data_IF_522010838222
#
_entry.id   IF_522010838222
#
_cell.length_a   1.000
_cell.length_b   1.000
_cell.length_c   1.000
_cell.angle_alpha   90.00
_cell.angle_beta   90.00
_cell.angle_gamma   90.00
#
_symmetry.space_group_name_H-M   'P 1'
#
loop_
_entity.id
_entity.type
_entity.pdbx_description
1 polymer ?
#
# COMPACT_ATOMS: atom_id res chain seq x y z
N UNK A 1 9.64 33.84 -7.28
CA UNK A 1 8.68 33.87 -6.47
C UNK A 1 7.83 33.12 -6.33
N UNK A 2 7.10 32.99 -5.43
CA UNK A 2 7.27 31.89 -4.60
C UNK A 2 5.42 31.12 -4.98
N UNK A 3 5.57 29.99 -4.91
CA UNK A 3 4.69 28.86 -5.16
C UNK A 3 4.85 27.80 -3.84
N UNK A 4 5.03 28.79 -2.71
CA UNK A 4 4.94 27.86 -1.43
C UNK A 4 3.78 28.49 -1.22
N UNK A 5 2.90 26.92 -0.31
CA UNK A 5 1.25 27.94 0.96
C UNK A 5 0.30 27.83 -0.52
N UNK A 6 0.30 26.81 -1.19
CA UNK A 6 -1.35 26.41 -1.38
C UNK A 6 -1.65 24.68 -1.14
N UNK A 7 -1.03 24.14 -1.31
CA UNK A 7 -1.06 22.40 -0.90
C UNK A 7 -1.03 22.09 0.76
N UNK A 8 -1.20 22.92 1.73
CA UNK A 8 -1.31 22.15 3.34
C UNK A 8 -3.01 21.90 4.04
N UNK A 9 -3.89 22.12 2.98
CA UNK A 9 -5.02 22.25 3.50
C UNK A 9 -5.58 21.07 2.65
N UNK A 10 -5.70 19.73 2.12
CA UNK A 10 -6.18 18.54 1.84
C UNK A 10 -6.04 17.94 3.39
N UNK A 11 -7.32 17.43 3.71
CA UNK A 11 -7.36 16.97 5.14
C UNK A 11 -6.89 15.74 5.49
N UNK A 12 -5.13 15.78 6.01
CA UNK A 12 -5.11 14.63 6.78
C UNK A 12 -5.66 13.99 7.60
N UNK A 13 -6.09 12.97 7.55
CA UNK A 13 -7.41 12.23 8.46
C UNK A 13 -6.17 11.35 9.35
N UNK A 14 -6.92 11.81 10.49
CA UNK A 14 -5.58 10.51 11.59
C UNK A 14 -6.78 9.68 11.27
N UNK A 15 -5.62 8.39 12.11
CA UNK A 15 -5.83 6.86 12.21
C UNK A 15 -7.30 6.80 12.95
N UNK A 16 -7.20 7.62 13.80
CA UNK A 16 -8.60 7.84 14.95
C UNK A 16 -9.62 8.53 14.03
N UNK A 17 -9.63 9.35 13.37
CA UNK A 17 -11.00 9.66 12.25
C UNK A 17 -11.49 8.33 11.34
N UNK A 18 -10.41 7.69 11.00
CA UNK A 18 -10.86 6.49 10.45
C UNK A 18 -11.82 5.54 11.14
N UNK A 19 -11.25 5.25 11.98
CA UNK A 19 -11.32 4.09 13.27
C UNK A 19 -12.93 4.37 14.08
N UNK A 20 -13.37 5.69 13.80
CA UNK A 20 -14.73 6.44 14.37
C UNK A 20 -15.66 6.07 13.18
N UNK A 21 -14.90 6.57 12.19
CA UNK A 21 -15.84 5.89 10.85
C UNK A 21 -16.52 4.84 10.41
N UNK A 22 -15.28 4.06 10.44
CA UNK A 22 -15.85 2.63 10.23
C UNK A 22 -16.83 2.20 11.88
N UNK A 23 -16.32 2.52 12.97
CA UNK A 23 -17.33 2.30 14.03
C UNK A 23 -18.46 2.61 13.73
N UNK A 24 -18.87 3.84 13.19
CA UNK A 24 -20.28 4.22 12.74
C UNK A 24 -20.56 3.80 11.70
N UNK A 25 -20.32 3.30 10.92
CA UNK A 25 -20.36 2.15 9.55
C UNK A 25 -20.92 0.70 10.24
N UNK A 26 -20.53 0.38 11.15
CA UNK A 26 -20.75 -0.73 11.26
C UNK A 26 -21.99 -0.95 12.75
N UNK A 27 -22.23 0.29 12.96
CA UNK A 27 -23.26 0.51 13.77
C UNK A 27 -24.67 0.77 13.20
N UNK A 28 -24.24 1.17 12.18
CA UNK A 28 -25.28 1.67 10.96
C UNK A 28 -25.58 0.05 10.69
N UNK A 29 -24.95 -0.81 9.78
CA UNK A 29 -25.03 -2.23 9.42
C UNK A 29 -25.56 -3.00 9.72
N UNK A 30 -24.95 -3.04 11.55
CA UNK A 30 -26.14 -4.27 12.48
C UNK A 30 -27.58 -3.84 12.56
N UNK A 31 -27.91 -2.41 12.20
CA UNK A 31 -29.40 -2.76 12.26
C UNK A 31 -30.23 -2.68 10.63
N UNK A 32 -29.37 -2.74 9.83
CA UNK A 32 -29.63 -2.48 8.67
C UNK A 32 -29.48 -3.87 8.07
N UNK A 33 -28.60 -4.87 8.44
CA UNK A 33 -27.99 -6.34 8.00
C UNK A 33 -28.90 -7.13 8.07
N UNK A 34 -29.98 -7.12 8.79
CA UNK A 34 -31.71 -8.34 8.00
C UNK A 34 -32.11 -7.88 7.18
N UNK A 35 -32.37 -6.75 6.90
CA UNK A 35 -32.86 -5.87 5.79
C UNK A 35 -31.89 -6.23 4.51
N UNK A 36 -30.82 -6.22 4.74
CA UNK A 36 -30.17 -6.33 3.17
C UNK A 36 -29.46 -7.48 2.76
N UNK A 37 -29.94 -8.47 3.96
CA UNK A 37 -29.71 -9.83 3.53
C UNK A 37 -31.37 -10.56 3.11
N UNK A 38 -32.21 -9.58 3.53
CA UNK A 38 -34.03 -10.46 2.62
C UNK A 38 -33.61 -9.57 1.11
N UNK A 39 -32.67 -9.18 0.88
CA UNK A 39 -32.88 -8.79 -0.68
C UNK A 39 -32.13 -9.92 -1.47
N UNK A 40 -33.24 -10.00 -2.85
CA UNK A 40 -32.73 -11.13 -3.52
C UNK A 40 -31.45 -10.77 -4.56
N UNK A 41 -31.96 -10.04 -4.99
CA UNK A 41 -31.17 -9.11 -5.94
C UNK A 41 -29.42 -8.86 -5.51
N UNK A 42 -28.30 -9.15 -6.05
CA UNK A 42 -27.05 -8.58 -5.62
C UNK A 42 -27.22 -7.28 -6.01
N UNK A 43 -27.19 -6.83 -7.41
CA UNK A 43 -26.94 -5.21 -7.47
C UNK A 43 -27.73 -4.24 -6.67
N UNK A 44 -29.12 -4.80 -6.02
CA UNK A 44 -29.51 -3.48 -5.10
C UNK A 44 -29.18 -3.51 -3.95
N UNK A 45 -28.24 -5.04 -3.41
CA UNK A 45 -27.79 -5.40 -2.43
C UNK A 45 -26.48 -4.28 -2.14
N UNK A 46 -25.58 -4.55 -3.22
CA UNK A 46 -24.22 -3.82 -3.29
C UNK A 46 -24.59 -2.14 -3.43
N UNK A 47 -25.71 -1.39 -3.93
CA UNK A 47 -26.19 -0.31 -4.33
C UNK A 47 -26.64 0.05 -2.98
N UNK A 48 -27.64 -0.58 -2.18
CA UNK A 48 -27.86 -0.56 -0.64
C UNK A 48 -26.62 -0.16 0.40
N UNK A 49 -26.09 -1.24 0.24
CA UNK A 49 -24.60 -1.38 0.72
C UNK A 49 -23.89 -0.14 1.16
N UNK A 50 -23.65 0.33 -0.27
CA UNK A 50 -22.76 1.25 -0.56
C UNK A 50 -23.60 2.68 -0.10
N UNK A 51 -24.36 2.56 -0.42
CA UNK A 51 -25.25 4.09 0.02
C UNK A 51 -25.18 4.20 1.47
N UNK A 52 -25.20 3.25 2.26
CA UNK A 52 -24.68 3.25 3.66
C UNK A 52 -23.45 3.47 4.03
N UNK A 53 -22.69 3.26 3.23
CA UNK A 53 -20.87 3.10 3.14
C UNK A 53 -20.35 4.41 3.51
N UNK A 54 -20.87 5.06 2.20
CA UNK A 54 -20.46 6.04 1.62
C UNK A 54 -20.55 7.81 2.67
N UNK A 55 -21.60 7.61 3.31
CA UNK A 55 -22.06 8.38 4.78
C UNK A 55 -20.94 8.55 5.43
N UNK A 56 -19.25 7.36 5.49
CA UNK A 56 -18.97 7.26 7.19
C UNK A 56 -17.58 7.18 5.81
N UNK A 57 -17.36 6.54 5.21
CA UNK A 57 -16.20 6.43 4.15
C UNK A 57 -16.48 6.32 2.52
N UNK A 58 -16.36 7.49 2.25
CA UNK A 58 -17.22 7.62 0.98
C UNK A 58 -15.99 7.80 -0.21
N UNK A 59 -14.52 7.57 -0.03
CA UNK A 59 -14.06 6.60 -0.57
C UNK A 59 -13.46 5.14 -0.83
N UNK A 60 -14.50 4.43 -0.12
CA UNK A 60 -14.56 3.29 -0.47
C UNK A 60 -15.91 2.26 -0.64
N UNK A 61 -15.10 1.37 -1.39
CA UNK A 61 -17.07 0.58 -2.07
C UNK A 61 -16.77 -0.90 -1.07
N UNK A 62 -18.26 -0.99 -1.25
CA UNK A 62 -18.36 -2.79 -0.58
C UNK A 62 -19.23 -3.62 -1.84
N UNK A 63 -18.28 -4.55 -1.74
CA UNK A 63 -18.68 -5.68 -2.76
C UNK A 63 -19.18 -7.17 -2.33
N UNK A 64 -19.73 -7.91 -3.02
CA UNK A 64 -20.41 -9.15 -2.52
C UNK A 64 -19.69 -10.25 -3.21
N UNK A 65 -18.83 -11.43 -2.53
CA UNK A 65 -18.45 -12.07 -3.18
C UNK A 65 -19.95 -13.42 -2.30
N UNK A 66 -20.79 -13.97 -3.24
CA UNK A 66 -21.67 -15.04 -3.21
C UNK A 66 -23.05 -14.23 -3.13
N UNK A 67 -24.62 -15.01 -2.27
CA UNK A 67 -25.86 -14.57 -2.50
C UNK A 67 -25.89 -12.91 -1.71
N UNK A 68 -26.71 -12.24 -1.65
CA UNK A 68 -26.99 -11.40 -0.14
C UNK A 68 -27.16 -11.82 1.11
N UNK A 69 -27.96 -13.12 1.10
CA UNK A 69 -28.15 -13.81 2.62
C UNK A 69 -26.91 -14.09 3.11
N UNK A 70 -25.67 -14.06 2.87
CA UNK A 70 -25.14 -14.65 3.66
C UNK A 70 -23.18 -14.88 2.74
N UNK A 71 -23.34 -14.17 1.52
CA UNK A 71 -22.08 -13.79 1.06
C UNK A 71 -21.09 -12.75 1.67
N UNK A 72 -19.73 -13.08 1.58
CA UNK A 72 -18.74 -12.13 2.03
C UNK A 72 -18.99 -10.86 1.00
N UNK A 73 -18.36 -9.99 2.36
CA UNK A 73 -18.42 -8.59 2.20
C UNK A 73 -17.34 -8.13 1.72
N UNK A 74 -16.82 -7.63 0.62
CA UNK A 74 -15.31 -7.02 0.13
C UNK A 74 -15.45 -5.24 0.28
N UNK A 75 -14.26 -5.23 0.92
CA UNK A 75 -13.94 -4.13 0.81
C UNK A 75 -12.95 -3.23 0.35
N UNK A 76 -13.05 -2.33 -0.69
CA UNK A 76 -12.09 -1.83 -1.68
C UNK A 76 -12.14 -0.42 -1.87
N UNK A 77 -10.94 0.06 -2.33
CA UNK A 77 -10.74 1.77 -2.51
C UNK A 77 -10.79 1.70 -3.98
N UNK A 78 -10.93 0.70 -4.68
CA UNK A 78 -10.92 0.82 -6.39
C UNK A 78 -9.30 1.56 -6.97
N UNK A 79 -8.11 0.75 -6.17
CA UNK A 79 -7.30 1.08 -6.57
C UNK A 79 -6.40 2.52 -5.74
N UNK A 80 -7.48 3.37 -5.30
CA UNK A 80 -6.99 4.80 -4.63
C UNK A 80 -6.33 3.98 -3.45
N UNK A 81 -5.16 4.29 -3.22
CA UNK A 81 -3.66 4.22 -2.22
C UNK A 81 -4.28 4.98 -1.06
N UNK A 82 -4.58 6.26 -0.90
CA UNK A 82 -5.20 7.49 -0.20
C UNK A 82 -6.60 6.81 0.43
N UNK A 83 -7.03 5.65 0.32
CA UNK A 83 -8.37 5.11 0.97
C UNK A 83 -8.05 3.89 1.76
N UNK A 84 -6.70 3.25 1.38
CA UNK A 84 -6.09 1.95 1.81
C UNK A 84 -6.64 2.00 3.69
N UNK A 85 -6.27 2.94 4.28
CA UNK A 85 -6.50 3.23 5.79
C UNK A 85 -7.91 3.00 6.16
N UNK A 86 -8.69 3.61 5.43
CA UNK A 86 -10.33 3.12 5.58
C UNK A 86 -10.95 1.88 5.57
N UNK A 87 -10.09 1.16 4.63
CA UNK A 87 -10.52 -0.69 4.03
C UNK A 87 -9.74 -0.66 5.60
N UNK A 88 -8.62 -1.30 6.19
CA UNK A 88 -8.60 -1.28 6.66
C UNK A 88 -8.69 -1.14 8.28
N UNK A 89 -9.26 0.06 8.44
CA UNK A 89 -10.20 0.51 9.77
C UNK A 89 -11.58 -0.61 9.34
N UNK A 90 -11.74 -0.63 8.57
CA UNK A 90 -13.47 -1.23 8.42
C UNK A 90 -13.10 -2.75 8.72
N UNK A 91 -12.04 -3.16 8.55
CA UNK A 91 -11.88 -4.53 8.64
C UNK A 91 -11.48 -4.90 9.92
N UNK A 92 -10.94 -4.01 10.83
CA UNK A 92 -10.34 -3.99 12.06
C UNK A 92 -11.05 -3.61 13.14
N UNK A 93 -12.50 -3.64 12.60
CA UNK A 93 -13.34 -3.72 13.56
C UNK A 93 -15.18 -4.38 12.90
N UNK A 94 -14.58 -5.24 12.20
CA UNK A 94 -15.55 -5.81 11.23
C UNK A 94 -16.15 -7.56 11.99
N UNK A 95 -15.51 -7.88 12.83
CA UNK A 95 -15.41 -8.89 14.06
C UNK A 95 -16.74 -8.97 15.13
N UNK A 96 -16.66 -7.88 15.90
CA UNK A 96 -17.36 -7.35 16.79
C UNK A 96 -18.68 -6.81 16.09
N UNK A 97 -18.70 -7.02 15.04
CA UNK A 97 -19.69 -6.15 14.15
C UNK A 97 -20.36 -6.99 13.22
N UNK A 98 -20.09 -8.30 12.47
CA UNK A 98 -20.68 -8.89 12.12
C UNK A 98 -20.42 -10.42 12.04
N UNK A 99 -21.50 -11.22 11.81
CA UNK A 99 -20.85 -12.81 11.62
C UNK A 99 -20.65 -13.38 9.94
N UNK A 100 -21.12 -12.13 9.12
CA UNK A 100 -20.26 -12.31 7.87
C UNK A 100 -19.21 -12.12 7.88
N UNK A 101 -18.26 -13.47 6.77
CA UNK A 101 -17.07 -13.25 5.99
C UNK A 101 -16.87 -11.64 5.41
N UNK A 102 -15.68 -11.20 6.05
CA UNK A 102 -15.32 -9.41 5.43
C UNK A 102 -13.87 -9.88 4.91
N UNK A 103 -13.47 -9.48 3.55
CA UNK A 103 -12.48 -9.83 3.05
C UNK A 103 -11.80 -8.26 2.72
N UNK A 104 -11.11 -7.85 2.89
CA UNK A 104 -9.83 -6.77 2.69
C UNK A 104 -9.44 -6.66 1.85
N UNK A 105 -9.85 -5.90 0.73
CA UNK A 105 -9.39 -5.57 -0.93
C UNK A 105 -9.99 -7.06 -1.87
N UNK A 106 -9.89 -6.22 -2.96
CA UNK A 106 -10.38 -7.88 -3.38
C UNK A 106 -9.09 -8.85 -4.08
N UNK A 107 -9.92 -9.98 -3.24
CA UNK A 107 -8.69 -11.17 -3.85
C UNK A 107 -8.06 -11.54 -5.11
N UNK A 108 -7.25 -11.79 -4.91
CA UNK A 108 -6.77 -12.67 -6.62
C UNK A 108 -7.75 -13.53 -6.99
N UNK A 109 -8.44 -14.00 -8.11
CA UNK A 109 -9.53 -14.75 -8.62
C UNK A 109 -8.62 -16.33 -8.66
N UNK A 110 -9.44 -17.37 -7.87
CA UNK A 110 -8.99 -18.54 -8.21
C UNK A 110 -9.21 -19.59 -9.20
N UNK A 111 -9.93 -19.01 -10.40
CA UNK A 111 -9.64 -19.27 -11.80
C UNK A 111 -9.84 -17.74 -12.54
N UNK A 112 -8.54 -17.36 -12.73
CA UNK A 112 -8.77 -16.29 -13.82
C UNK A 112 -8.49 -16.29 -15.40
N UNK A 113 -8.43 -17.97 -15.62
CA UNK A 113 -8.54 -18.30 -17.07
C UNK A 113 -10.03 -17.87 -17.46
N UNK A 114 -10.96 -18.03 -16.85
CA UNK A 114 -12.41 -18.17 -17.19
C UNK A 114 -12.80 -16.77 -17.06
N UNK A 115 -12.09 -15.66 -16.70
CA UNK A 115 -12.70 -14.65 -16.02
C UNK A 115 -12.90 -13.56 -17.81
N UNK A 116 -14.01 -12.75 -17.42
CA UNK A 116 -14.83 -11.94 -18.86
C UNK A 116 -15.48 -10.83 -18.51
N UNK A 117 -15.18 -9.94 -18.93
CA UNK A 117 -16.14 -8.17 -18.25
C UNK A 117 -16.61 -7.85 -20.02
N UNK A 118 -17.59 -7.00 -19.01
CA UNK A 118 -18.25 -6.97 -20.65
C UNK A 118 -18.95 -4.83 -20.07
N UNK A 119 -18.59 -4.15 -20.79
CA UNK A 119 -18.74 -2.80 -20.79
C UNK A 119 -18.82 -2.15 -21.94
N UNK A 120 -20.21 -1.26 -22.35
CA UNK A 120 -20.39 -0.16 -23.60
C UNK A 120 -20.32 -1.34 -24.59
N UNK A 121 -20.66 -2.23 -24.36
CA UNK A 121 -21.28 -2.95 -25.86
C UNK A 121 -19.39 -4.03 -26.20
N UNK A 122 -18.00 -3.57 -25.36
CA UNK A 122 -16.94 -4.08 -25.45
C UNK A 122 -17.17 -5.21 -24.64
N UNK A 123 -16.80 -6.54 -25.07
CA UNK A 123 -16.16 -7.87 -24.23
C UNK A 123 -14.90 -8.04 -24.42
N UNK A 124 -14.26 -8.44 -23.21
CA UNK A 124 -12.75 -8.74 -22.94
C UNK A 124 -12.47 -9.89 -22.16
N UNK A 125 -12.08 -10.67 -22.35
CA UNK A 125 -11.28 -11.92 -21.87
C UNK A 125 -9.92 -12.11 -21.81
N UNK A 126 -9.82 -12.59 -20.42
CA UNK A 126 -8.01 -12.56 -19.94
C UNK A 126 -7.28 -12.93 -20.95
N UNK A 127 -7.51 -13.69 -22.47
CA UNK A 127 -6.58 -14.30 -23.41
C UNK A 127 -6.63 -13.04 -24.03
N UNK A 128 -7.88 -11.60 -24.37
CA UNK A 128 -7.34 -10.70 -25.24
C UNK A 128 -6.61 -9.93 -24.64
N UNK A 129 -6.07 -9.98 -23.38
CA UNK A 129 -4.63 -8.76 -22.73
C UNK A 129 -3.41 -9.74 -22.80
N UNK A 130 -2.70 -9.28 -23.26
CA UNK A 130 -1.35 -9.82 -23.27
C UNK A 130 -0.19 -8.90 -22.15
N UNK A 131 0.71 -9.36 -20.97
CA UNK A 131 1.19 -8.64 -20.40
C UNK A 131 2.58 -9.14 -20.17
N UNK A 132 3.80 -8.31 -20.25
CA UNK A 132 5.29 -8.71 -19.98
C UNK A 132 4.79 -7.57 -18.72
N UNK A 133 5.86 -8.64 -18.08
CA UNK A 133 6.34 -8.63 -16.68
C UNK A 133 7.42 -8.64 -15.94
N UNK A 134 8.25 -7.54 -15.81
CA UNK A 134 9.74 -7.48 -15.59
C UNK A 134 9.79 -6.57 -14.65
N UNK A 135 11.26 -6.77 -13.99
CA UNK A 135 11.96 -5.79 -12.92
C UNK A 135 12.15 -4.61 -13.59
N UNK A 136 11.79 -3.01 -13.40
CA UNK A 136 12.24 -2.03 -13.09
C UNK A 136 12.28 -1.34 -11.79
N UNK A 137 13.78 -0.19 -11.53
CA UNK A 137 13.58 0.32 -10.44
C UNK A 137 13.59 -0.56 -9.28
N UNK A 138 13.55 -1.89 -8.85
CA UNK A 138 13.21 -2.92 -8.01
C UNK A 138 11.76 -3.01 -7.61
N UNK A 139 10.73 -2.59 -8.48
CA UNK A 139 9.40 -3.38 -8.59
C UNK A 139 9.19 -3.69 -10.30
N UNK A 140 8.45 -4.74 -9.95
CA UNK A 140 7.33 -5.39 -11.13
C UNK A 140 6.67 -4.25 -12.35
N UNK A 141 7.19 -4.16 -13.26
CA UNK A 141 6.79 -3.08 -14.44
C UNK A 141 6.18 -4.01 -15.10
N UNK A 142 4.81 -3.78 -15.57
CA UNK A 142 4.02 -3.74 -16.65
C UNK A 142 3.85 -3.47 -17.91
N UNK A 143 4.40 -4.09 -18.98
CA UNK A 143 3.67 -4.11 -20.28
C UNK A 143 2.31 -4.53 -20.81
N UNK A 144 1.43 -4.16 -21.28
CA UNK A 144 0.34 -4.46 -21.48
C UNK A 144 -0.15 -4.46 -22.85
N UNK A 145 -0.71 -4.99 -23.75
CA UNK A 145 -0.63 -5.34 -25.33
C UNK A 145 -2.04 -5.99 -25.50
N UNK A 146 -2.59 -5.55 -25.91
CA UNK A 146 -3.85 -6.43 -26.71
C UNK A 146 -3.63 -7.42 -27.82
N UNK A 147 -4.30 -8.86 -27.59
CA UNK A 147 -3.34 -9.77 -28.39
C UNK A 147 -4.09 -9.64 -30.13
N UNK A 148 -5.19 -8.58 -29.65
CA UNK A 148 -5.92 -8.07 -31.27
C UNK A 148 -6.36 -6.41 -31.20
N UNK A 149 -5.69 -5.38 -31.55
CA UNK A 149 -5.91 -4.07 -31.29
C UNK A 149 -7.14 -3.66 -31.24
N UNK A 150 -7.40 -2.95 -30.34
CA UNK A 150 -9.14 -2.80 -30.06
C UNK A 150 -9.31 -1.76 -31.59
N UNK A 151 -10.30 -1.59 -31.77
CA UNK A 151 -10.40 -0.26 -32.77
C UNK A 151 -10.27 0.84 -31.94
N UNK A 152 -10.33 2.05 -32.82
CA UNK A 152 -9.65 3.00 -32.47
C UNK A 152 -10.94 4.46 -31.65
N UNK A 153 -12.27 3.59 -31.64
CA UNK A 153 -13.32 4.18 -31.05
C UNK A 153 -13.34 3.65 -29.72
N UNK A 154 -13.18 2.25 -29.97
CA UNK A 154 -13.05 1.97 -28.32
C UNK A 154 -11.80 1.38 -27.76
N UNK A 155 -10.93 2.20 -28.08
CA UNK A 155 -9.39 1.87 -27.42
C UNK A 155 -9.54 2.02 -25.87
N UNK A 156 -10.22 3.56 -25.39
CA UNK A 156 -10.01 4.48 -24.04
C UNK A 156 -10.99 2.76 -23.32
N UNK A 157 -11.72 2.31 -23.67
CA UNK A 157 -13.21 1.08 -23.12
C UNK A 157 -12.11 0.03 -22.84
N UNK A 158 -11.29 -0.14 -24.09
CA UNK A 158 -10.46 -1.61 -23.75
C UNK A 158 -9.33 -1.30 -22.80
N UNK A 159 -8.34 -0.12 -22.77
CA UNK A 159 -7.89 -0.08 -21.47
C UNK A 159 -8.44 0.06 -20.28
N UNK A 160 -9.71 0.74 -20.32
CA UNK A 160 -10.20 0.71 -18.96
C UNK A 160 -10.58 -1.07 -18.23
N UNK A 161 -11.07 -1.51 -19.53
CA UNK A 161 -11.44 -3.38 -18.95
C UNK A 161 -10.07 -3.72 -18.57
N UNK A 162 -8.98 -2.90 -19.15
CA UNK A 162 -7.98 -4.31 -19.21
C UNK A 162 -7.25 -3.81 -17.48
N UNK A 163 -7.58 -2.49 -17.32
CA UNK A 163 -7.04 -2.12 -15.74
C UNK A 163 -8.25 -2.36 -14.66
N UNK A 164 -9.26 -2.85 -14.78
CA UNK A 164 -10.34 -3.59 -14.01
C UNK A 164 -10.32 -5.08 -14.13
N UNK A 165 -10.06 -5.53 -15.10
CA UNK A 165 -9.39 -7.41 -15.21
C UNK A 165 -7.66 -7.54 -14.57
N UNK A 166 -7.03 -6.30 -14.56
CA UNK A 166 -5.51 -6.69 -13.90
C UNK A 166 -6.23 -6.45 -12.33
N UNK A 167 -6.86 -5.66 -11.87
CA UNK A 167 -7.52 -5.53 -9.97
C UNK A 167 -7.89 -7.09 -9.68
N UNK A 168 -8.67 -7.22 -10.62
CA UNK A 168 -9.14 -8.59 -10.30
C UNK A 168 -8.13 -9.65 -10.08
N UNK A 169 -7.86 -10.04 -11.48
CA UNK A 169 -6.35 -11.14 -11.26
C UNK A 169 -5.15 -11.06 -11.30
N UNK A 170 -4.95 -9.55 -10.22
CA UNK A 170 -3.73 -9.85 -9.60
C UNK A 170 -3.95 -9.70 -7.49
N UNK A 171 -5.59 -8.70 -7.94
CA UNK A 171 -6.21 -8.68 -6.39
C UNK A 171 -5.41 -6.97 -6.29
N UNK A 172 -6.75 -6.48 -5.25
CA UNK A 172 -5.89 -5.20 -5.09
C UNK A 172 -4.84 -4.73 -4.74
N UNK A 173 -4.42 -5.48 -3.70
CA UNK A 173 -3.44 -5.25 -2.98
C UNK A 173 -2.03 -5.40 -3.68
N UNK A 174 -2.06 -6.27 -4.26
CA UNK A 174 -0.66 -6.57 -4.98
C UNK A 174 -0.89 -5.80 -6.79
N UNK A 175 -1.93 -5.49 -7.21
CA UNK A 175 -1.86 -4.59 -8.09
C UNK A 175 -1.39 -3.06 -7.75
N UNK A 176 -2.08 -2.60 -6.45
CA UNK A 176 -1.66 -1.22 -5.75
C UNK A 176 0.02 -0.81 -5.49
N UNK A 177 0.29 -1.46 -4.86
CA UNK A 177 1.28 -1.87 -4.04
C UNK A 177 2.40 -3.07 -4.42
N UNK A 178 2.57 -3.60 -5.20
CA UNK A 178 3.62 -4.56 -5.62
C UNK A 178 4.34 -3.98 -7.36
N UNK A 179 2.91 -3.43 -8.00
CA UNK A 179 3.12 -3.20 -9.47
C UNK A 179 3.95 -1.57 -9.47
N UNK A 180 4.63 -1.84 -9.94
CA UNK A 180 5.59 0.32 -10.08
C UNK A 180 4.74 0.81 -11.43
N UNK A 181 5.57 0.66 -12.12
CA UNK A 181 5.02 0.51 -13.58
C UNK A 181 4.15 0.36 -14.37
N UNK A 182 3.39 0.89 -15.19
CA UNK A 182 2.27 0.26 -16.14
C UNK A 182 2.07 0.79 -17.02
N UNK A 183 2.37 0.35 -18.64
CA UNK A 183 2.37 0.84 -19.77
C UNK A 183 1.47 -0.41 -20.69
N UNK A 184 0.07 0.59 -21.58
CA UNK A 184 -0.19 0.38 -23.06
C UNK A 184 0.54 -0.02 -24.13
N UNK A 185 1.12 -0.91 -24.71
CA UNK A 185 2.43 -0.51 -25.56
C UNK A 185 1.40 -1.12 -26.58
N UNK A 186 1.77 -0.81 -27.77
CA UNK A 186 0.99 -0.74 -29.50
C UNK A 186 1.41 -1.92 -30.08
N UNK A 187 2.72 -2.71 -29.50
CA UNK A 187 3.06 -4.08 -30.04
C UNK A 187 3.49 -5.05 -28.77
N UNK A 188 3.08 -6.16 -29.37
CA UNK A 188 3.02 -7.60 -28.19
C UNK A 188 4.29 -7.77 -27.87
N UNK A 189 5.17 -7.58 -26.48
CA UNK A 189 6.28 -7.29 -26.20
C UNK A 189 6.69 -9.33 -26.24
N UNK A 190 8.18 -9.12 -26.72
CA UNK A 190 8.58 -10.74 -26.70
C UNK A 190 8.49 -11.03 -25.26
N UNK A 191 8.14 -12.56 -24.70
CA UNK A 191 7.80 -13.03 -24.17
C UNK A 191 6.45 -12.48 -23.01
N UNK A 192 5.44 -11.60 -23.25
CA UNK A 192 4.20 -11.70 -23.11
C UNK A 192 3.60 -12.88 -22.95
N UNK A 193 3.11 -12.94 -21.63
CA UNK A 193 1.85 -14.23 -21.24
C UNK A 193 0.38 -13.50 -21.34
N UNK A 194 -0.45 -14.31 -21.49
CA UNK A 194 -1.83 -13.90 -21.34
C UNK A 194 -2.30 -13.33 -19.87
N UNK A 195 -3.05 -12.47 -19.56
CA UNK A 195 -3.18 -12.07 -18.21
C UNK A 195 -3.78 -12.70 -17.34
N UNK A 196 -4.40 -13.67 -17.70
CA UNK A 196 -4.65 -15.06 -16.33
C UNK A 196 -3.45 -16.25 -15.82
N UNK A 197 -1.89 -15.29 -16.19
CA UNK A 197 -1.09 -16.09 -16.15
C UNK A 197 -0.09 -14.70 -15.33
N UNK A 198 -0.05 -13.73 -14.89
CA UNK A 198 0.50 -12.54 -14.63
C UNK A 198 0.52 -12.38 -13.16
N UNK A 199 -0.62 -13.33 -12.24
CA UNK A 199 -0.21 -14.04 -10.84
C UNK A 199 1.45 -14.70 -10.41
N UNK A 200 1.53 -15.60 -11.27
CA UNK A 200 2.54 -16.70 -11.29
C UNK A 200 3.86 -15.99 -11.77
N UNK A 201 3.93 -14.84 -12.99
CA UNK A 201 4.68 -14.17 -13.24
C UNK A 201 5.06 -12.69 -12.23
N UNK A 202 3.90 -12.20 -11.76
CA UNK A 202 4.45 -11.01 -10.59
C UNK A 202 5.20 -12.15 -9.63
N UNK A 203 5.21 -12.92 -9.03
CA UNK A 203 5.45 -13.91 -8.12
C UNK A 203 6.63 -14.10 -8.17
N UNK A 204 7.22 -14.82 -9.52
CA UNK A 204 8.52 -14.76 -10.06
C UNK A 204 9.34 -14.23 -9.60
N UNK A 205 8.64 -12.74 -10.25
CA UNK A 205 9.98 -11.09 -10.85
C UNK A 205 10.12 -10.73 -8.78
N UNK A 206 8.95 -10.80 -8.29
CA UNK A 206 9.06 -10.55 -6.59
C UNK A 206 9.79 -11.69 -5.83
N UNK A 207 9.78 -12.63 -6.31
CA UNK A 207 10.85 -13.70 -5.87
C UNK A 207 12.42 -13.38 -5.78
N UNK A 208 12.56 -12.92 -7.31
CA UNK A 208 13.50 -12.73 -7.75
C UNK A 208 14.50 -11.81 -7.10
N UNK A 209 13.52 -10.46 -6.96
CA UNK A 209 13.84 -9.46 -5.90
C UNK A 209 14.25 -9.31 -4.37
N UNK A 210 14.00 -10.86 -4.24
CA UNK A 210 14.49 -11.26 -2.55
C UNK A 210 12.97 -10.99 -1.57
N UNK A 211 11.96 -11.44 -2.30
CA UNK A 211 11.31 -10.96 -1.31
C UNK A 211 10.41 -11.78 -0.89
N UNK A 212 9.83 -12.26 -0.04
CA UNK A 212 9.30 -13.71 0.36
C UNK A 212 8.59 -13.56 1.61
N UNK A 213 8.13 -12.29 1.68
CA UNK A 213 7.50 -11.83 3.45
C UNK A 213 7.76 -12.62 4.60
N UNK A 214 8.90 -13.54 4.52
CA UNK A 214 9.72 -14.24 6.10
C UNK A 214 9.94 -12.35 7.13
N UNK A 215 9.71 -12.93 7.73
CA UNK A 215 10.09 -12.09 9.14
C UNK A 215 12.35 -12.27 9.01
N UNK A 216 13.16 -11.46 8.93
CA UNK A 216 14.33 -11.79 8.47
C UNK A 216 15.09 -12.83 10.18
N UNK A 217 15.91 -13.24 10.29
CA UNK A 217 16.95 -13.42 11.90
C UNK A 217 17.37 -12.24 12.08
N UNK A 218 17.53 -12.20 12.97
CA UNK A 218 18.29 -11.56 13.72
C UNK A 218 19.69 -11.11 13.02
N UNK A 219 20.23 -11.55 12.58
CA UNK A 219 21.60 -11.30 11.89
C UNK A 219 21.37 -10.12 11.00
N UNK A 220 21.19 -9.04 10.85
CA UNK A 220 21.04 -7.92 9.88
C UNK A 220 21.63 -7.40 9.35
N UNK A 221 21.59 -7.58 8.29
CA UNK A 221 22.96 -6.96 7.00
C UNK A 221 22.12 -5.55 6.62
N UNK A 222 23.64 -4.63 7.03
CA UNK A 222 23.30 -3.39 6.47
C UNK A 222 24.25 -2.63 5.29
N UNK A 223 23.67 -1.71 4.37
CA UNK A 223 24.34 -1.07 3.39
C UNK A 223 24.26 0.16 3.37
N UNK A 224 25.61 1.19 3.26
CA UNK A 224 25.68 2.15 3.27
C UNK A 224 26.23 2.87 1.94
N UNK A 225 24.73 3.97 1.63
CA UNK A 225 25.09 4.40 0.72
C UNK A 225 25.75 6.20 0.58
N UNK A 226 26.22 6.51 -0.21
CA UNK A 226 26.39 7.96 -0.23
C UNK A 226 26.29 8.83 -1.44
N UNK A 227 25.51 10.13 -1.21
CA UNK A 227 25.31 10.95 -2.10
C UNK A 227 25.68 12.15 -2.04
N UNK A 228 26.99 12.57 -2.94
CA UNK A 228 27.43 13.66 -2.80
C UNK A 228 26.25 15.31 -2.97
N UNK A 229 26.65 16.47 -2.44
CA UNK A 229 25.83 17.57 -1.98
C UNK A 229 26.24 17.93 -4.05
N UNK A 230 25.21 18.70 -5.14
CA UNK A 230 24.61 18.88 -6.21
C UNK A 230 23.85 20.27 -6.03
N UNK A 231 24.91 21.61 -6.45
CA UNK A 231 24.17 22.48 -5.90
C UNK A 231 23.42 23.20 -7.22
N UNK A 232 23.77 22.83 -8.46
CA UNK A 232 23.45 23.08 -9.75
C UNK A 232 22.04 22.19 -10.01
N UNK A 233 21.66 21.35 -9.28
CA UNK A 233 20.71 20.25 -8.95
C UNK A 233 19.81 20.24 -7.55
N UNK A 234 20.38 21.51 -7.16
CA UNK A 234 19.49 21.35 -5.49
C UNK A 234 19.56 20.42 -4.89
N UNK A 235 20.75 19.28 -4.75
CA UNK A 235 20.67 18.11 -4.13
C UNK A 235 21.74 18.12 -3.09
N UNK A 236 21.42 17.72 -1.82
CA UNK A 236 21.63 17.59 -0.57
C UNK A 236 23.01 16.41 -0.18
N UNK A 237 24.02 16.66 0.39
CA UNK A 237 24.84 15.33 0.69
C UNK A 237 24.11 14.31 2.12
N UNK A 238 24.09 13.43 1.34
CA UNK A 238 23.34 12.24 2.13
C UNK A 238 24.18 11.27 2.43
N UNK A 239 23.94 10.63 3.87
CA UNK A 239 24.43 9.06 4.05
C UNK A 239 23.37 8.61 4.05
N UNK A 240 23.18 7.14 3.94
CA UNK A 240 21.84 5.99 3.88
C UNK A 240 22.39 5.33 4.74
N UNK A 241 21.76 4.37 5.57
CA UNK A 241 22.17 3.16 5.68
C UNK A 241 20.93 2.22 5.81
N UNK A 242 20.88 1.39 4.74
CA UNK A 242 19.78 0.71 4.88
C UNK A 242 19.68 -0.43 5.17
N UNK A 243 18.79 -1.27 5.83
CA UNK A 243 18.66 -2.82 6.58
C UNK A 243 18.20 -3.66 5.19
N UNK A 244 18.89 -3.94 4.71
CA UNK A 244 19.15 -5.44 3.50
C UNK A 244 17.84 -6.65 3.91
N UNK A 245 18.01 -6.68 5.35
CA UNK A 245 17.07 -7.62 5.49
C UNK A 245 15.55 -7.04 5.80
N UNK A 246 15.60 -6.03 5.81
CA UNK A 246 14.40 -5.33 5.49
C UNK A 246 13.59 -6.11 4.22
N UNK A 247 14.48 -6.00 3.00
CA UNK A 247 13.60 -6.50 1.92
C UNK A 247 12.89 -6.80 1.65
N UNK A 248 13.24 -8.40 2.48
CA UNK A 248 11.95 -9.83 2.19
C UNK A 248 10.77 -9.31 2.87
N UNK A 249 10.74 -8.27 3.68
CA UNK A 249 9.10 -7.75 4.02
C UNK A 249 8.55 -6.49 3.02
N UNK A 250 9.17 -6.04 2.42
CA UNK A 250 8.56 -5.35 1.51
C UNK A 250 7.33 -5.83 0.70
N UNK A 251 6.50 -4.89 0.79
CA UNK A 251 4.75 -5.16 0.13
C UNK A 251 4.08 -6.42 0.99
N UNK A 252 4.34 -6.53 2.63
CA UNK A 252 3.33 -7.00 2.85
C UNK A 252 2.37 -6.24 3.53
N UNK A 253 1.11 -6.78 3.08
CA UNK A 253 -0.37 -6.50 3.73
C UNK A 253 -0.52 -5.49 5.05
N UNK A 254 0.53 -6.47 6.32
CA UNK A 254 0.54 -6.09 7.62
C UNK A 254 1.34 -5.13 7.71
N UNK A 255 2.31 -4.53 6.93
CA UNK A 255 3.55 -4.03 7.04
C UNK A 255 3.25 -2.58 6.53
N UNK A 256 2.46 -2.08 6.19
CA UNK A 256 1.53 -0.62 5.27
C UNK A 256 2.36 0.43 6.04
N UNK A 257 2.33 0.69 7.50
CA UNK A 257 2.69 1.98 7.89
C UNK A 257 4.05 2.20 8.15
N UNK A 258 4.48 3.48 8.21
CA UNK A 258 5.90 4.32 8.20
C UNK A 258 5.76 4.45 9.39
N UNK A 259 6.51 4.41 10.39
CA UNK A 259 7.05 5.22 11.82
C UNK A 259 8.41 6.10 11.55
N UNK A 260 8.30 7.20 11.66
CA UNK A 260 10.10 7.76 11.54
C UNK A 260 10.39 8.57 12.80
N UNK A 261 11.57 9.16 13.30
CA UNK A 261 11.94 10.31 13.99
C UNK A 261 13.17 10.94 13.14
N UNK A 262 12.83 11.98 12.79
CA UNK A 262 13.69 12.95 12.58
C UNK A 262 14.67 13.73 13.75
N UNK A 263 15.86 13.77 13.85
CA UNK A 263 16.66 14.32 14.80
C UNK A 263 17.96 15.63 14.41
N UNK A 264 17.92 16.69 15.31
CA UNK A 264 19.15 17.09 14.66
C UNK A 264 20.44 16.27 15.08
N UNK A 265 21.78 16.62 14.52
CA UNK A 265 22.91 16.05 14.99
C UNK A 265 23.94 17.86 14.39
N UNK A 266 24.12 17.56 15.67
CA UNK A 266 24.71 19.24 15.83
C UNK A 266 25.99 18.82 16.64
N UNK A 267 27.20 18.23 15.91
CA UNK A 267 28.43 17.74 16.80
C UNK A 267 28.51 15.79 16.82
N UNK A 268 30.15 15.70 17.30
CA UNK A 268 30.00 14.72 17.69
C UNK A 268 29.17 13.64 19.07
N UNK A 269 28.70 14.62 20.07
CA UNK A 269 27.80 14.25 20.73
C UNK A 269 26.68 14.05 20.16
N UNK A 270 26.05 14.87 19.60
CA UNK A 270 24.83 14.84 18.93
C UNK A 270 24.55 13.53 18.14
N UNK A 271 25.71 13.52 17.33
CA UNK A 271 25.61 12.31 16.03
C UNK A 271 25.56 10.77 17.36
N UNK A 272 26.30 10.87 18.47
CA UNK A 272 26.26 9.30 19.20
C UNK A 272 25.09 9.39 19.61
N UNK A 273 24.15 10.58 20.30
CA UNK A 273 23.54 10.21 20.83
C UNK A 273 22.36 9.73 20.11
N UNK A 274 22.00 10.53 18.74
CA UNK A 274 21.18 10.17 17.54
C UNK A 274 21.22 8.40 16.94
N UNK A 275 22.51 8.06 17.42
CA UNK A 275 22.76 6.25 17.00
C UNK A 275 22.03 5.73 18.41
N UNK A 276 22.12 6.36 19.35
CA UNK A 276 21.61 5.61 20.63
C UNK A 276 20.38 5.57 21.18
N UNK A 277 19.65 6.93 20.21
CA UNK A 277 17.74 6.80 19.95
C UNK A 277 17.83 5.72 18.39
N UNK A 278 18.40 5.80 17.81
CA UNK A 278 18.26 4.90 16.55
C UNK A 278 18.07 3.55 17.45
N UNK A 279 18.95 3.02 18.14
CA UNK A 279 19.21 1.36 18.78
C UNK A 279 17.78 1.21 19.42
N UNK A 280 17.34 2.05 20.12
CA UNK A 280 16.31 1.78 20.86
C UNK A 280 15.02 2.10 20.31
N UNK A 281 14.40 2.54 19.01
CA UNK A 281 13.92 2.76 18.02
C UNK A 281 13.41 1.59 17.59
N UNK A 282 14.72 1.22 16.43
CA UNK A 282 14.90 0.08 15.98
C UNK A 282 14.51 -1.45 17.04
N UNK A 283 15.19 -1.18 18.15
CA UNK A 283 14.25 -2.41 18.99
C UNK A 283 12.92 -2.19 19.61
N UNK A 284 12.47 -1.56 19.91
CA UNK A 284 11.03 -1.14 20.19
C UNK A 284 10.45 -1.87 18.28
N UNK A 285 10.79 -1.43 17.40
CA UNK A 285 10.07 -1.51 15.99
C UNK A 285 10.24 -3.29 15.50
N UNK A 286 11.50 -3.87 16.06
CA UNK A 286 11.28 -5.20 16.10
C UNK A 286 10.62 -5.87 17.06
N UNK A 287 10.28 -5.03 17.75
CA UNK A 287 9.69 -6.18 19.37
C UNK A 287 8.09 -6.70 18.74
N UNK A 288 8.42 -8.32 19.00
CA UNK A 288 7.39 -8.94 18.38
C UNK A 288 7.00 -9.33 16.95
N UNK A 289 8.39 -9.16 16.46
CA UNK A 289 8.11 -9.16 14.93
C UNK A 289 6.99 -8.24 14.34
N UNK A 290 6.80 -7.33 14.98
CA UNK A 290 5.54 -6.05 14.17
C UNK A 290 6.38 -5.07 13.28
N UNK A 291 7.09 -4.76 13.26
CA UNK A 291 7.96 -3.89 12.32
C UNK A 291 9.33 -4.50 12.01
N UNK A 292 10.18 -3.36 11.52
CA UNK A 292 11.30 -3.59 11.34
C UNK A 292 11.96 -2.33 10.98
N UNK A 293 13.12 -1.56 11.50
CA UNK A 293 13.94 -0.81 11.32
C UNK A 293 14.45 -0.44 9.60
N UNK A 294 14.25 0.13 8.24
CA UNK A 294 14.47 -0.07 7.19
C UNK A 294 15.20 0.81 6.68
N UNK A 295 15.87 1.94 7.14
CA UNK A 295 16.81 2.66 6.37
C UNK A 295 17.03 3.76 7.96
N UNK A 296 17.97 4.32 7.70
CA UNK A 296 18.25 5.45 8.68
C UNK A 296 19.12 6.78 7.40
N UNK A 297 18.72 7.66 7.48
CA UNK A 297 19.21 9.16 6.26
C UNK A 297 19.71 9.98 7.03
N UNK A 298 20.91 10.05 7.01
CA UNK A 298 21.83 11.66 7.52
C UNK A 298 21.93 12.50 5.86
N UNK A 299 21.33 13.70 6.75
CA UNK A 299 21.72 14.72 5.69
C UNK A 299 22.51 16.11 6.25
N UNK A 300 24.02 15.90 5.55
CA UNK A 300 25.01 16.64 6.18
C UNK A 300 24.72 17.64 6.07
N UNK A 301 24.16 18.06 4.65
CA UNK A 301 23.54 19.89 4.24
C UNK A 301 22.93 20.19 5.34
N UNK A 302 22.32 19.43 6.28
CA UNK A 302 20.95 19.96 6.89
C UNK A 302 21.07 19.69 8.58
N UNK A 303 22.16 19.05 8.66
CA UNK A 303 22.93 18.38 9.86
C UNK A 303 21.28 18.11 10.48
N UNK A 304 20.75 17.12 9.89
CA UNK A 304 19.87 15.74 10.19
C UNK A 304 19.81 14.48 10.00
N UNK A 305 19.30 13.76 10.90
CA UNK A 305 19.62 12.65 10.71
C UNK A 305 17.66 11.99 10.70
N UNK A 306 17.28 11.01 9.97
CA UNK A 306 15.95 10.66 9.93
C UNK A 306 15.72 8.97 10.08
N UNK A 307 15.08 8.62 10.83
CA UNK A 307 15.06 7.49 10.88
C UNK A 307 13.87 6.46 10.60
N UNK A 308 13.76 5.39 9.71
CA UNK A 308 12.31 4.90 9.22
C UNK A 308 12.20 3.28 9.97
N UNK A 309 10.86 2.93 10.05
CA UNK A 309 10.72 1.78 10.66
C UNK A 309 9.20 1.30 9.51
N UNK A 310 9.25 0.49 9.04
CA UNK A 310 7.70 -0.15 8.70
C UNK A 310 7.18 -1.12 9.80
N UNK A 311 5.86 -0.90 10.08
CA UNK A 311 4.89 -1.30 11.05
C UNK A 311 3.64 -2.12 10.72
N UNK A 312 3.32 -3.21 11.44
CA UNK A 312 1.54 -3.50 11.19
C UNK A 312 1.19 -2.36 12.71
N UNK A 313 1.95 -2.43 13.76
CA UNK A 313 1.47 -1.38 14.87
C UNK A 313 1.97 -0.40 14.75
N UNK A 314 1.21 1.01 14.23
CA UNK A 314 1.58 2.33 14.05
C UNK A 314 0.79 3.14 15.39
N UNK A 315 0.08 2.46 15.83
CA UNK A 315 -0.21 3.17 17.43
C UNK A 315 0.87 2.60 18.20
N UNK A 316 1.59 1.68 18.86
CA UNK A 316 2.41 1.09 19.42
C UNK A 316 3.46 2.11 19.36
N UNK A 317 4.29 2.10 18.15
CA UNK A 317 5.05 2.55 17.82
C UNK A 317 5.63 3.75 18.12
N UNK A 318 4.28 4.73 17.20
CA UNK A 318 4.58 6.13 17.68
C UNK A 318 4.28 6.51 19.08
N UNK A 319 3.45 5.84 20.01
CA UNK A 319 3.36 6.26 21.35
C UNK A 319 5.35 6.02 21.92
N UNK A 320 5.79 4.52 21.46
CA UNK A 320 7.19 4.72 21.44
C UNK A 320 8.20 5.58 21.16
N UNK A 321 8.30 5.93 19.85
CA UNK A 321 8.95 7.21 19.04
C UNK A 321 8.48 8.24 20.11
N UNK A 322 7.48 8.95 20.15
CA UNK A 322 7.05 10.01 21.43
C UNK A 322 7.97 10.50 22.45
N UNK A 323 8.04 8.47 23.07
CA UNK A 323 8.62 8.68 24.53
C UNK A 323 10.24 8.56 24.14
N UNK A 324 10.64 7.69 23.00
CA UNK A 324 12.08 8.76 23.20
C UNK A 324 12.12 10.23 22.59
N UNK A 325 11.47 10.80 21.84
CA UNK A 325 11.18 12.04 21.53
C UNK A 325 11.92 12.52 22.85
N UNK A 326 10.93 12.62 23.72
CA UNK A 326 10.93 13.74 25.31
C UNK A 326 12.38 12.98 26.04
N UNK A 327 13.01 11.78 25.85
CA UNK A 327 13.97 11.09 26.29
C UNK A 327 15.41 11.30 25.37
N UNK A 328 15.33 12.20 24.21
CA UNK A 328 16.16 12.81 23.53
C UNK A 328 16.00 13.78 23.11
N UNK A 329 15.42 14.52 24.19
CA UNK A 329 15.02 16.31 23.88
C UNK A 329 15.77 16.98 23.13
N UNK A 330 17.27 16.92 24.04
CA UNK A 330 18.54 17.43 23.28
C UNK A 330 19.08 17.85 21.64
N UNK A 331 17.73 16.98 20.96
CA UNK A 331 18.12 16.32 19.55
C UNK A 331 17.07 16.83 18.57
N UNK A 332 16.39 18.18 19.48
CA UNK A 332 15.17 18.43 18.74
C UNK A 332 14.32 17.43 18.23
N UNK A 333 14.15 15.86 18.45
CA UNK A 333 13.47 14.97 17.96
C UNK A 333 11.63 15.12 17.47
N UNK A 334 11.77 14.79 16.06
CA UNK A 334 9.90 14.66 16.01
C UNK A 334 9.74 13.47 15.05
N UNK A 335 8.46 12.79 15.66
CA UNK A 335 8.09 11.87 15.73
C UNK A 335 7.14 11.88 13.97
N UNK A 336 7.05 11.17 13.29
CA UNK A 336 5.83 10.93 12.30
C UNK A 336 5.45 9.63 11.82
N UNK A 337 4.05 9.78 11.71
CA UNK A 337 3.78 8.12 11.46
C UNK A 337 2.76 8.36 9.89
N UNK A 338 2.81 7.62 8.59
CA UNK A 338 2.29 7.80 7.64
C UNK A 338 1.74 6.33 7.23
N UNK A 339 0.70 5.85 6.19
CA UNK A 339 0.74 5.36 5.28
C UNK A 339 1.53 5.23 4.00
N UNK A 340 2.21 4.07 4.27
CA UNK A 340 3.12 3.68 2.80
C UNK A 340 3.36 2.24 2.28
N UNK A 341 2.49 1.44 1.79
CA UNK A 341 2.67 -0.04 1.65
C UNK A 341 3.61 0.03 1.21
N UNK A 342 3.86 0.54 -0.09
CA UNK A 342 5.01 0.63 -0.64
C UNK A 342 6.47 1.01 -0.43
N UNK A 343 6.90 1.24 0.61
CA UNK A 343 7.96 1.62 0.96
C UNK A 343 8.55 2.12 0.49
N UNK A 344 8.41 3.60 -0.40
CA UNK A 344 8.78 4.60 -1.06
C UNK A 344 9.98 5.17 -0.32
N UNK A 345 10.55 5.49 0.71
CA UNK A 345 11.26 5.39 1.44
C UNK A 345 12.51 4.64 1.65
N UNK A 346 12.21 3.46 0.98
CA UNK A 346 13.11 2.61 1.07
C UNK A 346 13.89 2.00 -0.06
N UNK A 347 13.27 2.88 -1.04
CA UNK A 347 13.74 2.14 -2.85
C UNK A 347 14.19 3.51 -3.69
N UNK A 348 14.76 4.24 -2.58
CA UNK A 348 15.87 5.33 -3.35
C UNK A 348 16.88 5.16 -4.61
#
# INVERSE_FOLDING_TARGET
MTKSDTNEAAGRHSLSEWQDNAHCFWTVWRREEARLAALEDPVTFVTEANNLLHEYCPGVVVELEGPPADGALVFSANGDLEHFPQVLALIATAAESTERSVLCFRQRLGSPEQFAIRMGGVEMQVADILVRCEEWRGLPALDVAFAKPPKAEDLETAQRLALIMLDHVLGEWDAVVKVGALDFVDAVPPEAVPLHRLPEKLDEVWKALGRDALYPEPEWQYTAYQRDEDEENEQDALVLLRNESANGLLGRADMGWCVSVRCEINGEDALMAAYRLQDEFDAEACHQQQGIGTIAVTNLTRGERTIFAATGEPERLMAKAQALCEQFAELKPQAACEYDPSWRHYRF
#
